data_IF_752650692895
#
_entry.id   IF_752650692895
#
_cell.length_a   1.000
_cell.length_b   1.000
_cell.length_c   1.000
_cell.angle_alpha   90.00
_cell.angle_beta   90.00
_cell.angle_gamma   90.00
#
_symmetry.space_group_name_H-M   'P 1'
#
loop_
_entity.id
_entity.type
_entity.pdbx_description
1 polymer ?
#
# COMPACT_ATOMS: atom_id res chain seq x y z
N UNK A 1 15.45 -3.58 -30.13
CA UNK A 1 16.02 -1.83 -29.53
C UNK A 1 17.49 -1.69 -29.35
N UNK A 2 17.81 -0.39 -29.59
CA UNK A 2 19.51 -0.45 -28.99
C UNK A 2 19.31 0.49 -27.92
N UNK A 3 20.51 0.31 -27.50
CA UNK A 3 21.36 1.24 -26.48
C UNK A 3 20.84 2.56 -26.16
N UNK A 4 20.68 3.49 -27.79
CA UNK A 4 20.35 4.95 -27.78
C UNK A 4 18.74 5.36 -27.26
N UNK A 5 18.07 4.51 -27.89
CA UNK A 5 16.27 4.47 -27.65
C UNK A 5 16.39 3.73 -25.88
N UNK A 6 16.76 3.09 -25.94
CA UNK A 6 16.92 2.79 -24.32
C UNK A 6 16.94 3.70 -23.23
N UNK A 7 18.10 4.67 -23.21
CA UNK A 7 19.06 6.00 -22.86
C UNK A 7 18.18 6.82 -22.75
N UNK A 8 17.31 7.07 -23.97
CA UNK A 8 16.09 8.21 -24.15
C UNK A 8 15.03 7.72 -23.47
N UNK A 9 14.65 6.84 -23.50
CA UNK A 9 13.58 6.03 -22.61
C UNK A 9 14.03 5.87 -21.23
N UNK A 10 14.62 5.68 -20.89
CA UNK A 10 15.21 5.93 -19.27
C UNK A 10 15.18 7.93 -18.62
N UNK A 11 15.46 8.86 -19.67
CA UNK A 11 15.58 10.01 -20.08
C UNK A 11 14.58 10.52 -19.33
N UNK A 12 13.32 9.68 -20.26
CA UNK A 12 11.84 10.13 -19.61
C UNK A 12 11.23 10.20 -18.50
N UNK A 13 11.59 8.62 -18.74
CA UNK A 13 11.51 8.21 -16.65
C UNK A 13 12.26 9.09 -15.69
N UNK A 14 13.53 9.44 -15.72
CA UNK A 14 13.76 10.53 -14.56
C UNK A 14 13.37 11.85 -14.80
N UNK A 15 13.05 12.45 -16.30
CA UNK A 15 12.72 13.52 -16.15
C UNK A 15 11.12 13.62 -15.61
N UNK A 16 10.60 12.32 -15.48
CA UNK A 16 9.15 12.46 -14.78
C UNK A 16 7.99 12.67 -16.05
N UNK A 17 8.67 12.29 -17.20
CA UNK A 17 7.48 12.63 -18.77
C UNK A 17 6.77 10.95 -18.69
N UNK A 18 6.87 10.34 -18.16
CA UNK A 18 6.45 8.42 -18.32
C UNK A 18 5.21 8.68 -17.29
N UNK A 19 4.38 7.78 -17.45
CA UNK A 19 2.98 7.35 -16.79
C UNK A 19 3.03 6.09 -16.08
N UNK A 20 2.69 5.73 -14.96
CA UNK A 20 3.17 4.02 -14.55
C UNK A 20 2.60 3.57 -15.29
N UNK A 21 1.57 3.46 -16.12
CA UNK A 21 1.19 2.58 -17.58
C UNK A 21 2.01 2.81 -18.70
N UNK A 22 2.21 3.52 -19.24
CA UNK A 22 2.89 3.97 -20.06
C UNK A 22 4.70 3.32 -19.78
N UNK A 23 4.82 3.27 -18.62
CA UNK A 23 6.39 2.53 -18.35
C UNK A 23 6.07 1.02 -18.16
N UNK A 24 4.85 0.59 -17.71
CA UNK A 24 4.94 -0.70 -17.58
C UNK A 24 4.59 -1.63 -18.77
N UNK A 25 3.96 -0.84 -19.96
CA UNK A 25 3.72 -1.45 -21.43
C UNK A 25 4.92 -1.17 -22.12
N UNK A 26 5.55 0.03 -21.99
CA UNK A 26 6.93 -0.05 -22.85
C UNK A 26 7.99 -1.45 -22.41
N UNK A 27 8.05 -1.49 -20.91
CA UNK A 27 8.56 -2.49 -20.23
C UNK A 27 8.17 -4.06 -20.93
N UNK A 28 6.38 -4.49 -20.80
CA UNK A 28 6.57 -5.71 -21.63
C UNK A 28 6.76 -5.99 -22.59
N UNK A 29 6.56 -4.74 -23.31
CA UNK A 29 6.97 -4.51 -25.20
C UNK A 29 8.45 -4.97 -25.53
N UNK A 30 9.14 -4.43 -24.52
CA UNK A 30 10.92 -5.04 -25.34
C UNK A 30 11.52 -5.87 -23.59
N UNK A 31 10.95 -6.28 -22.89
CA UNK A 31 11.72 -6.94 -22.29
C UNK A 31 12.94 -7.76 -22.48
N UNK A 32 12.72 -8.48 -23.28
CA UNK A 32 13.52 -9.63 -24.10
C UNK A 32 15.10 -8.86 -24.62
N UNK A 33 14.84 -7.34 -25.02
CA UNK A 33 16.08 -6.91 -25.57
C UNK A 33 16.71 -6.32 -24.09
N UNK A 34 15.83 -5.60 -23.40
CA UNK A 34 16.07 -5.21 -21.74
C UNK A 34 17.09 -6.20 -21.50
N UNK A 35 16.73 -7.05 -21.75
CA UNK A 35 17.11 -8.66 -20.89
C UNK A 35 19.16 -8.40 -21.12
N UNK A 36 19.18 -8.02 -22.88
CA UNK A 36 20.38 -8.52 -23.51
C UNK A 36 21.45 -6.90 -23.20
N UNK A 37 20.96 -6.20 -23.02
CA UNK A 37 21.15 -4.38 -23.13
C UNK A 37 21.75 -4.27 -21.36
N UNK A 38 21.05 -4.90 -20.61
CA UNK A 38 21.19 -4.50 -19.01
C UNK A 38 22.18 -5.40 -18.51
N UNK A 39 23.03 -5.45 -17.38
CA UNK A 39 23.25 -6.29 -16.00
C UNK A 39 22.04 -6.95 -15.96
N UNK A 40 22.35 -8.42 -15.55
CA UNK A 40 20.94 -9.00 -14.83
C UNK A 40 20.66 -8.08 -13.25
N UNK A 41 21.40 -7.79 -12.91
CA UNK A 41 21.23 -7.02 -11.74
C UNK A 41 20.19 -5.78 -12.12
N UNK A 42 20.62 -4.94 -13.09
CA UNK A 42 20.00 -3.41 -13.22
C UNK A 42 18.66 -3.76 -14.13
N UNK A 43 18.59 -4.95 -14.74
CA UNK A 43 17.41 -5.62 -15.53
C UNK A 43 16.01 -5.47 -14.35
N UNK A 44 16.50 -6.53 -13.21
CA UNK A 44 15.82 -7.05 -12.42
C UNK A 44 15.26 -5.88 -11.47
N UNK A 45 16.11 -4.76 -10.83
CA UNK A 45 15.93 -3.70 -10.20
C UNK A 45 14.99 -2.73 -10.90
N UNK A 46 15.09 -2.47 -12.59
CA UNK A 46 14.78 -1.76 -13.14
C UNK A 46 13.26 -1.59 -13.40
N UNK A 47 13.20 -3.54 -13.73
CA UNK A 47 11.64 -3.90 -13.72
C UNK A 47 10.64 -3.54 -12.58
N UNK A 48 9.37 -3.12 -13.63
CA UNK A 48 8.00 -2.42 -12.64
C UNK A 48 7.61 -3.32 -11.58
N UNK A 49 7.45 -3.54 -9.98
CA UNK A 49 7.18 -4.29 -9.65
C UNK A 49 5.42 -4.43 -9.35
N UNK A 50 4.90 -5.65 -8.78
CA UNK A 50 3.57 -5.48 -8.63
C UNK A 50 3.35 -4.76 -7.13
N UNK A 51 2.75 -3.57 -6.72
CA UNK A 51 2.66 -3.13 -6.09
C UNK A 51 0.99 -2.51 -5.26
N UNK A 52 0.59 -1.81 -4.18
CA UNK A 52 -0.45 -1.55 -4.04
C UNK A 52 -1.17 -0.12 -4.16
N UNK A 53 -0.11 0.80 -4.41
CA UNK A 53 0.28 1.83 -4.41
C UNK A 53 0.84 2.13 -6.22
N UNK A 54 0.53 2.65 -6.97
CA UNK A 54 0.51 2.80 -8.61
C UNK A 54 1.61 3.28 -8.82
N UNK A 55 1.92 4.62 -7.96
CA UNK A 55 3.21 5.38 -7.96
C UNK A 55 4.59 4.90 -7.69
N UNK A 56 4.71 3.88 -6.44
CA UNK A 56 5.87 2.86 -6.10
C UNK A 56 6.47 2.31 -7.15
N UNK A 57 6.03 1.16 -8.38
CA UNK A 57 6.75 0.58 -9.16
C UNK A 57 7.54 1.82 -10.16
N UNK A 58 7.30 2.88 -10.62
CA UNK A 58 7.90 3.54 -11.69
C UNK A 58 8.61 4.79 -10.54
N UNK A 59 8.36 4.55 -9.32
CA UNK A 59 9.53 5.84 -8.30
C UNK A 59 10.97 4.62 -7.80
N UNK A 60 10.74 3.18 -8.10
CA UNK A 60 11.39 2.32 -8.15
C UNK A 60 12.30 2.48 -9.45
N UNK A 61 11.75 2.43 -9.96
CA UNK A 61 12.32 1.95 -11.69
C UNK A 61 13.13 3.39 -11.74
N UNK A 62 12.96 4.94 -11.34
CA UNK A 62 13.46 6.09 -11.70
C UNK A 62 14.86 5.90 -10.63
N UNK A 63 14.57 5.48 -9.97
CA UNK A 63 16.15 5.51 -8.79
C UNK A 63 17.05 4.36 -9.36
N UNK A 64 16.31 3.65 -10.26
CA UNK A 64 17.53 2.49 -10.55
C UNK A 64 17.98 3.19 -12.14
N UNK A 65 16.74 3.72 -12.65
CA UNK A 65 17.46 4.39 -14.23
C UNK A 65 18.46 5.47 -13.75
N UNK A 66 18.53 6.52 -12.66
CA UNK A 66 19.54 7.65 -12.54
C UNK A 66 20.33 6.75 -12.66
N UNK A 67 20.93 5.62 -11.55
CA UNK A 67 21.96 4.95 -11.64
C UNK A 67 23.14 4.32 -12.60
N UNK A 68 21.71 3.90 -14.12
CA UNK A 68 22.58 3.50 -15.18
C UNK A 68 22.68 4.70 -16.17
N UNK A 69 22.30 6.17 -15.93
CA UNK A 69 22.54 7.41 -16.87
C UNK A 69 23.70 7.65 -16.33
N UNK A 70 23.78 7.71 -15.03
CA UNK A 70 25.08 8.08 -14.46
C UNK A 70 26.55 7.06 -14.69
N UNK A 71 26.31 6.19 -14.85
CA UNK A 71 27.17 5.10 -15.61
C UNK A 71 27.32 5.01 -17.03
N UNK A 72 26.42 5.87 -17.63
CA UNK A 72 26.49 5.80 -18.65
C UNK A 72 27.24 7.78 -19.12
N UNK A 73 27.60 8.85 -18.41
CA UNK A 73 27.99 10.03 -18.28
C UNK A 73 26.52 10.78 -18.95
N UNK A 74 25.13 10.27 -18.98
CA UNK A 74 24.55 11.30 -19.47
C UNK A 74 23.83 12.61 -18.14
N UNK A 75 24.29 13.33 -18.84
CA UNK A 75 23.19 14.09 -18.22
C UNK A 75 22.01 14.58 -18.11
N UNK A 76 21.40 14.85 -16.81
CA UNK A 76 19.53 14.79 -16.70
C UNK A 76 19.47 15.89 -16.10
N UNK A 77 17.63 15.81 -15.40
CA UNK A 77 17.25 16.29 -14.85
C UNK A 77 16.50 15.96 -13.69
N UNK A 78 16.60 15.59 -12.63
CA UNK A 78 15.53 14.84 -11.97
C UNK A 78 14.11 15.46 -11.32
N UNK A 79 13.40 14.77 -11.65
CA UNK A 79 11.65 15.31 -11.46
C UNK A 79 11.28 14.53 -10.40
N UNK A 80 10.57 15.54 -9.33
CA UNK A 80 9.87 14.50 -8.38
C UNK A 80 8.65 14.63 -8.21
N UNK A 81 8.20 14.75 -9.51
CA UNK A 81 6.60 14.10 -9.79
C UNK A 81 6.46 13.04 -9.46
N UNK A 82 6.98 11.92 -9.49
CA UNK A 82 6.74 11.06 -8.95
C UNK A 82 6.48 10.26 -7.60
N UNK A 83 7.44 11.45 -6.98
CA UNK A 83 7.46 11.41 -5.74
C UNK A 83 5.96 12.16 -5.26
N UNK A 84 5.81 12.67 -5.45
CA UNK A 84 4.70 13.93 -5.48
C UNK A 84 3.47 13.43 -5.10
N UNK A 85 3.03 12.63 -6.29
CA UNK A 85 2.12 11.51 -6.72
C UNK A 85 2.03 10.85 -5.96
N UNK A 86 3.23 9.69 -5.93
CA UNK A 86 3.16 9.11 -4.20
C UNK A 86 2.92 9.41 -3.15
N UNK A 87 3.21 10.21 -2.46
CA UNK A 87 2.34 11.08 -1.16
C UNK A 87 0.92 11.37 -1.36
N UNK A 88 0.68 11.93 -2.35
CA UNK A 88 -0.60 12.20 -2.79
C UNK A 88 -1.51 10.91 -2.44
N UNK A 89 -1.42 10.58 -3.10
CA UNK A 89 -2.15 8.78 -3.34
C UNK A 89 -1.84 8.15 -1.77
N UNK A 90 -0.99 8.31 -0.62
CA UNK A 90 -0.02 7.72 0.47
C UNK A 90 -1.19 8.54 1.20
N UNK A 91 -1.91 10.12 1.38
CA UNK A 91 -2.66 10.82 2.13
C UNK A 91 -4.06 10.48 1.49
N UNK A 92 -4.60 10.29 0.64
CA UNK A 92 -5.75 9.68 0.25
C UNK A 92 -6.03 8.55 0.83
N UNK A 93 -4.98 7.79 0.37
CA UNK A 93 -5.45 5.96 1.32
C UNK A 93 -5.45 6.38 2.84
N UNK A 94 -4.55 7.43 3.41
CA UNK A 94 -4.44 7.60 5.19
C UNK A 94 -6.34 8.01 5.19
N UNK A 95 -7.05 8.94 4.64
CA UNK A 95 -7.93 9.81 4.59
C UNK A 95 -8.95 8.93 4.49
N UNK A 96 -8.98 7.81 3.44
CA UNK A 96 -10.03 6.75 3.43
C UNK A 96 -10.21 6.17 4.85
N UNK A 97 -8.86 5.26 4.66
CA UNK A 97 -8.77 4.87 6.45
C UNK A 97 -9.26 4.92 7.50
N UNK A 98 -9.08 6.36 7.69
CA UNK A 98 -9.65 7.63 8.80
C UNK A 98 -10.93 6.70 8.55
N UNK A 99 -11.94 7.27 7.32
CA UNK A 99 -12.97 7.81 7.13
C UNK A 99 -13.78 6.05 7.53
N UNK A 100 -12.83 5.00 7.20
CA UNK A 100 -13.26 4.14 7.29
C UNK A 100 -13.69 3.58 8.55
N UNK A 101 -12.27 3.88 9.40
CA UNK A 101 -12.41 3.59 11.18
C UNK A 101 -13.47 4.78 11.85
N UNK A 102 -13.83 5.69 11.46
CA UNK A 102 -15.24 6.23 11.79
C UNK A 102 -16.27 5.15 11.94
N UNK A 103 -16.57 5.30 10.30
CA UNK A 103 -17.70 4.29 10.22
C UNK A 103 -18.51 3.23 10.88
N UNK A 104 -16.75 2.18 10.86
CA UNK A 104 -17.05 0.90 11.56
C UNK A 104 -16.95 1.71 13.14
N UNK A 105 -16.74 2.58 13.33
CA UNK A 105 -16.86 2.69 14.72
C UNK A 105 -18.29 3.44 15.41
N UNK A 106 -19.00 3.86 14.78
CA UNK A 106 -20.43 4.13 14.57
C UNK A 106 -20.80 3.22 14.01
N UNK A 107 -21.45 2.21 13.39
CA UNK A 107 -21.72 1.30 13.03
C UNK A 107 -21.75 0.45 14.23
N UNK A 108 -20.67 0.23 15.37
CA UNK A 108 -20.43 -0.72 16.26
C UNK A 108 -21.20 -0.10 17.81
N UNK A 109 -20.83 1.19 17.67
CA UNK A 109 -21.65 1.93 18.66
C UNK A 109 -23.14 2.09 18.54
N UNK A 110 -24.10 1.83 17.60
CA UNK A 110 -25.01 1.86 16.94
C UNK A 110 -25.39 -0.12 17.74
N UNK A 111 -24.65 -0.73 16.46
CA UNK A 111 -25.07 -2.33 17.44
C UNK A 111 -25.13 -2.70 18.46
N UNK A 112 -24.17 -2.46 19.38
CA UNK A 112 -23.91 -2.71 20.62
C UNK A 112 -24.02 -1.32 21.91
N UNK A 113 -25.30 -0.10 21.70
CA UNK A 113 -25.97 0.61 22.65
C UNK A 113 -25.65 0.71 24.05
N UNK A 114 -26.41 -0.76 24.48
CA UNK A 114 -26.39 -1.01 25.63
C UNK A 114 -24.97 -0.95 26.61
N UNK A 115 -24.16 -1.93 25.58
CA UNK A 115 -22.56 -1.78 26.04
C UNK A 115 -22.06 -0.54 26.31
N UNK A 116 -22.11 0.39 25.35
CA UNK A 116 -21.78 1.29 25.19
C UNK A 116 -22.18 2.59 26.46
N UNK A 117 -23.29 2.23 26.85
CA UNK A 117 -23.76 3.12 28.02
C UNK A 117 -23.23 2.69 29.12
N UNK A 118 -22.45 1.27 29.52
CA UNK A 118 -21.71 0.95 30.86
C UNK A 118 -20.33 1.16 30.62
N UNK A 119 -19.70 0.68 29.07
CA UNK A 119 -17.98 0.35 28.77
C UNK A 119 -17.45 1.21 28.07
N UNK A 120 -17.50 2.36 27.67
CA UNK A 120 -18.04 3.66 26.76
C UNK A 120 -16.26 3.54 26.28
N UNK A 121 -15.21 3.18 27.56
CA UNK A 121 -13.78 3.53 27.35
C UNK A 121 -13.48 2.63 26.68
N UNK A 122 -14.17 1.39 26.93
CA UNK A 122 -13.46 -0.36 26.01
C UNK A 122 -14.07 -0.07 24.56
N UNK A 123 -15.43 0.64 24.53
CA UNK A 123 -15.86 0.11 23.27
C UNK A 123 -15.29 1.29 22.26
N UNK A 124 -14.73 2.21 22.72
CA UNK A 124 -14.05 3.13 22.32
C UNK A 124 -11.96 2.66 21.80
N UNK A 125 -11.65 2.33 22.54
CA UNK A 125 -10.39 1.50 22.50
C UNK A 125 -10.92 0.06 21.83
N UNK A 126 -11.26 -1.01 21.28
CA UNK A 126 -11.85 -1.57 20.87
C UNK A 126 -12.28 -1.24 19.23
N UNK A 127 -12.85 0.03 19.35
CA UNK A 127 -13.10 0.36 17.95
C UNK A 127 -11.61 1.22 17.41
N UNK A 128 -10.73 1.18 17.94
CA UNK A 128 -9.44 2.01 17.23
C UNK A 128 -8.72 0.87 16.56
N UNK A 129 -8.81 -0.33 17.43
CA UNK A 129 -7.98 -1.64 17.06
C UNK A 129 -8.36 -2.76 16.05
N UNK A 130 -9.61 -2.49 15.68
CA UNK A 130 -10.40 -3.00 14.60
C UNK A 130 -10.40 -3.12 13.43
N UNK A 131 -9.54 -4.16 12.65
CA UNK A 131 -9.64 -4.25 11.21
C UNK A 131 -10.77 -4.33 10.32
N UNK A 132 -10.92 -3.93 9.16
CA UNK A 132 -12.08 -4.54 8.45
C UNK A 132 -12.76 -5.73 8.30
N UNK A 133 -11.92 -6.91 8.44
CA UNK A 133 -11.90 -8.60 8.47
C UNK A 133 -12.34 -9.33 10.09
N UNK A 134 -12.70 -7.77 11.19
CA UNK A 134 -12.94 -8.56 12.26
C UNK A 134 -14.25 -8.61 12.24
N UNK A 135 -14.57 -9.34 12.73
CA UNK A 135 -15.99 -10.09 13.07
C UNK A 135 -15.88 -10.06 15.02
N UNK A 136 -16.96 -9.05 15.25
CA UNK A 136 -17.92 -8.87 16.45
C UNK A 136 -19.27 -9.70 16.38
N UNK A 137 -19.30 -10.77 17.39
CA UNK A 137 -19.98 -11.55 18.02
C UNK A 137 -20.72 -10.96 18.72
N UNK A 138 -22.43 -11.45 18.89
CA UNK A 138 -23.06 -10.81 19.72
C UNK A 138 -22.49 -11.15 21.16
N UNK A 139 -23.08 -10.66 21.97
CA UNK A 139 -22.46 -10.53 23.45
C UNK A 139 -22.47 -12.05 23.82
N UNK A 140 -22.01 -12.46 24.65
CA UNK A 140 -22.91 -13.74 25.48
C UNK A 140 -23.31 -14.17 25.65
N UNK A 141 -25.04 -14.89 25.71
CA UNK A 141 -25.59 -14.79 26.42
C UNK A 141 -25.46 -15.43 27.85
N UNK A 142 -26.36 -15.44 29.21
CA UNK A 142 -26.19 -16.01 30.41
C UNK A 142 -25.66 -17.38 30.81
N UNK A 143 -26.55 -18.14 29.42
CA UNK A 143 -26.18 -19.60 29.50
C UNK A 143 -25.02 -20.15 29.17
N UNK A 144 -24.18 -19.17 28.10
CA UNK A 144 -22.53 -19.26 27.71
C UNK A 144 -21.73 -18.77 28.75
N UNK A 145 -21.81 -17.72 29.44
CA UNK A 145 -21.15 -17.39 30.61
C UNK A 145 -21.13 -18.67 31.47
N UNK A 146 -22.65 -19.17 32.63
CA UNK A 146 -22.42 -19.89 32.71
C UNK A 146 -21.75 -21.47 32.46
N UNK A 147 -21.94 -21.69 31.44
CA UNK A 147 -21.22 -22.83 30.41
C UNK A 147 -19.44 -23.09 30.74
N UNK A 148 -19.22 -21.20 30.23
CA UNK A 148 -17.90 -21.24 30.17
C UNK A 148 -17.54 -21.10 31.96
N UNK A 149 -18.34 -20.82 32.96
CA UNK A 149 -17.77 -20.85 34.51
C UNK A 149 -18.13 -22.45 34.83
N UNK A 150 -18.82 -23.12 34.47
CA UNK A 150 -18.72 -24.52 35.09
C UNK A 150 -17.49 -24.99 34.55
N UNK A 151 -17.04 -24.86 33.16
CA UNK A 151 -15.61 -25.49 32.34
C UNK A 151 -14.63 -25.28 32.94
N UNK A 152 -14.36 -23.88 33.56
CA UNK A 152 -13.19 -23.53 33.95
C UNK A 152 -12.99 -23.51 35.40
N UNK A 153 -14.20 -23.76 36.17
CA UNK A 153 -14.32 -24.15 37.67
C UNK A 153 -14.48 -22.76 38.46
N UNK A 154 -14.47 -21.80 37.98
CA UNK A 154 -14.58 -20.29 38.89
C UNK A 154 -15.55 -19.45 38.45
N UNK A 155 -16.32 -18.51 38.90
CA UNK A 155 -17.16 -17.02 38.68
C UNK A 155 -16.51 -16.09 37.65
N UNK A 156 -16.64 -15.93 36.67
CA UNK A 156 -16.54 -14.62 35.60
C UNK A 156 -17.06 -13.66 36.24
N UNK A 157 -16.08 -12.44 36.80
CA UNK A 157 -16.48 -11.17 37.37
C UNK A 157 -17.62 -10.58 36.41
#
# INVERSE_FOLDING_TARGET
MNKETMTAKLLNLVEGWETPESWRGWWDEHEPELETLLSRGEFLKLKPCKHDFKWVPILRSQKVALAILNNYGVEYQVSNMYHEQYIKELDDFCNEQKKYKKRKQKEFEEKHNDLFVHYTRFSKALAKVLLPTDIIESPATESQIYECEQRLGFILP
#
